data_IF_300596505151
#
_entry.id   IF_300596505151
#
_cell.length_a   1.000
_cell.length_b   1.000
_cell.length_c   1.000
_cell.angle_alpha   90.00
_cell.angle_beta   90.00
_cell.angle_gamma   90.00
#
_symmetry.space_group_name_H-M   'P 1'
#
loop_
_entity.id
_entity.type
_entity.pdbx_description
1 polymer ?
#
# COMPACT_ATOMS: atom_id res chain seq x y z
N UNK A 1 -12.30 10.37 24.29
CA UNK A 1 -12.82 11.10 23.01
C UNK A 1 -11.63 10.50 22.45
N UNK A 2 -11.40 9.91 21.61
CA UNK A 2 -10.68 9.12 20.41
C UNK A 2 -10.22 9.85 19.13
N UNK A 3 -9.37 10.62 18.97
CA UNK A 3 -9.06 11.32 17.69
C UNK A 3 -8.64 10.35 16.84
N UNK A 4 -9.51 10.32 15.57
CA UNK A 4 -9.50 9.76 14.67
C UNK A 4 -8.23 10.12 14.28
N UNK A 5 -7.90 9.05 13.29
CA UNK A 5 -6.45 9.08 12.76
C UNK A 5 -7.15 9.87 11.22
N UNK A 6 -6.58 11.05 10.93
CA UNK A 6 -6.49 11.63 9.66
C UNK A 6 -5.22 11.94 9.62
N UNK A 7 -4.88 11.76 7.90
CA UNK A 7 -3.52 11.60 7.62
C UNK A 7 -3.02 13.02 7.86
N UNK A 8 -2.30 13.32 8.93
CA UNK A 8 -1.48 14.22 9.17
C UNK A 8 -0.09 14.35 8.09
N UNK A 9 -0.44 15.16 7.51
CA UNK A 9 0.66 15.35 6.17
C UNK A 9 2.06 15.20 7.54
N UNK A 10 2.54 14.33 7.08
CA UNK A 10 3.73 13.92 7.05
C UNK A 10 4.47 15.08 6.96
N UNK A 11 5.47 15.74 7.28
CA UNK A 11 6.72 16.24 7.44
C UNK A 11 7.64 15.31 7.24
N UNK A 12 7.62 14.65 5.86
CA UNK A 12 8.70 14.26 4.66
C UNK A 12 9.56 13.42 5.44
N UNK A 13 10.74 12.34 4.85
CA UNK A 13 11.67 11.22 4.62
C UNK A 13 11.95 10.70 5.80
N UNK A 14 12.67 11.57 6.87
CA UNK A 14 12.98 10.78 8.37
C UNK A 14 11.62 10.55 9.14
N UNK A 15 10.82 10.68 9.24
CA UNK A 15 9.12 10.11 9.95
C UNK A 15 9.19 8.71 9.09
N UNK A 16 9.15 8.86 7.90
CA UNK A 16 8.79 7.78 6.76
C UNK A 16 9.84 6.80 7.23
N UNK A 17 11.11 7.43 7.14
CA UNK A 17 11.94 6.32 7.50
C UNK A 17 12.20 5.75 8.65
N UNK A 18 11.87 5.84 10.08
CA UNK A 18 11.49 5.42 11.45
C UNK A 18 10.13 4.65 11.37
N UNK A 19 9.49 5.18 10.53
CA UNK A 19 8.04 4.50 10.46
C UNK A 19 8.32 2.72 9.86
N UNK A 20 9.51 2.58 8.81
CA UNK A 20 9.98 1.85 7.69
C UNK A 20 10.93 1.34 8.57
N UNK A 21 11.41 1.92 9.41
CA UNK A 21 12.59 0.87 10.29
C UNK A 21 11.61 0.33 11.09
N UNK A 22 11.13 0.76 11.70
CA UNK A 22 9.42 0.35 12.99
C UNK A 22 9.15 -0.71 12.42
N UNK A 23 8.43 -0.89 10.76
CA UNK A 23 8.10 -1.81 10.31
C UNK A 23 9.42 -3.34 10.46
N UNK A 24 10.01 -2.83 9.87
CA UNK A 24 11.36 -3.53 9.83
C UNK A 24 11.75 -4.42 10.81
N UNK A 25 11.32 -3.83 11.95
CA UNK A 25 11.94 -4.27 13.28
C UNK A 25 11.17 -5.39 13.75
N UNK A 26 9.68 -5.02 13.35
CA UNK A 26 8.92 -5.92 13.62
C UNK A 26 8.76 -7.64 13.33
N UNK A 27 8.83 -8.44 14.25
CA UNK A 27 8.94 -9.81 13.82
C UNK A 27 7.03 -10.12 13.11
N UNK A 28 7.24 -11.36 12.26
CA UNK A 28 6.13 -11.90 11.97
C UNK A 28 4.84 -11.66 12.73
N UNK A 29 5.50 -12.68 14.10
CA UNK A 29 4.48 -12.84 14.86
C UNK A 29 3.51 -11.10 15.44
N UNK A 30 4.27 -10.39 15.36
CA UNK A 30 4.24 -9.43 15.94
C UNK A 30 3.18 -8.76 15.24
N UNK A 31 3.21 -8.48 13.81
CA UNK A 31 2.52 -7.75 12.78
C UNK A 31 0.98 -7.88 12.82
N UNK A 32 0.23 -9.37 13.68
CA UNK A 32 -1.01 -9.19 13.90
C UNK A 32 -1.76 -8.41 14.88
N UNK A 33 -0.52 -8.31 15.93
CA UNK A 33 -1.23 -7.00 16.86
C UNK A 33 -1.01 -5.77 16.51
N UNK A 34 0.23 -5.58 15.80
CA UNK A 34 -0.23 -4.27 14.86
C UNK A 34 -1.03 -3.41 14.21
N UNK A 35 -1.65 -4.68 13.76
CA UNK A 35 -2.90 -4.29 12.83
C UNK A 35 -4.23 -4.41 13.45
N UNK A 36 -4.05 -5.01 14.57
CA UNK A 36 -5.34 -4.82 15.48
C UNK A 36 -6.33 -3.56 15.09
N UNK A 37 -7.84 -2.96 15.39
CA UNK A 37 -8.08 -2.26 15.06
C UNK A 37 -8.34 -1.91 16.81
N UNK A 38 -7.54 -0.63 17.10
CA UNK A 38 -7.44 0.25 18.12
C UNK A 38 -9.03 0.24 18.81
N UNK A 39 -9.59 -0.07 19.76
CA UNK A 39 -10.14 0.02 21.00
C UNK A 39 -11.24 1.10 20.68
N UNK A 40 -12.37 0.96 20.06
CA UNK A 40 -13.17 2.54 19.44
C UNK A 40 -13.35 2.95 18.66
N UNK A 41 -11.89 2.38 17.35
CA UNK A 41 -12.38 3.32 16.19
C UNK A 41 -12.72 1.96 15.19
N UNK A 42 -13.34 3.10 14.16
CA UNK A 42 -14.28 2.49 13.32
C UNK A 42 -13.38 2.02 11.81
N UNK A 43 -13.59 0.76 11.44
CA UNK A 43 -13.07 -0.27 10.39
C UNK A 43 -12.60 0.86 9.18
N UNK A 44 -13.74 1.44 8.61
CA UNK A 44 -13.33 1.99 7.55
C UNK A 44 -12.31 3.44 7.81
N UNK A 45 -12.49 3.91 8.97
CA UNK A 45 -11.22 5.02 9.29
C UNK A 45 -9.97 4.24 9.80
N UNK A 46 -9.60 3.02 9.88
CA UNK A 46 -8.62 2.67 10.39
C UNK A 46 -8.04 2.03 9.13
N UNK A 47 -8.84 1.48 7.91
CA UNK A 47 -8.46 1.03 7.05
C UNK A 47 -7.72 1.89 5.92
N UNK A 48 -8.18 3.35 5.95
CA UNK A 48 -8.31 4.15 5.76
C UNK A 48 -6.65 5.23 6.24
N UNK A 49 -6.40 5.29 7.49
CA UNK A 49 -5.37 5.49 7.96
C UNK A 49 -4.32 4.85 7.48
N UNK A 50 -4.34 3.48 7.55
CA UNK A 50 -3.08 2.75 7.11
C UNK A 50 -2.96 2.37 5.65
N UNK A 51 -4.22 2.66 4.69
CA UNK A 51 -4.04 2.75 3.51
C UNK A 51 -3.62 4.42 2.81
N UNK A 52 -3.47 5.37 3.43
CA UNK A 52 -2.48 6.55 3.64
C UNK A 52 -1.05 6.01 4.13
N UNK A 53 -0.93 5.87 4.58
CA UNK A 53 0.54 5.31 5.08
C UNK A 53 1.54 4.42 4.63
N UNK A 54 0.58 3.16 3.95
CA UNK A 54 0.82 2.44 2.61
C UNK A 54 1.12 3.40 1.51
N UNK A 55 0.72 3.90 1.43
CA UNK A 55 0.66 4.66 0.08
C UNK A 55 1.93 5.72 0.21
N UNK A 56 2.00 6.48 1.45
CA UNK A 56 3.33 7.22 1.42
C UNK A 56 4.45 6.43 1.16
N UNK A 57 4.51 4.97 1.98
CA UNK A 57 5.54 4.10 1.41
C UNK A 57 6.12 4.31 0.84
N UNK A 58 5.09 3.16 -0.48
CA UNK A 58 5.11 3.41 -1.79
C UNK A 58 5.52 4.31 -2.52
N UNK A 59 4.89 5.52 -2.23
CA UNK A 59 5.75 6.82 -3.39
C UNK A 59 7.24 7.23 -2.50
N UNK A 60 7.51 6.77 -1.76
CA UNK A 60 8.86 6.88 -1.31
C UNK A 60 10.08 5.86 -2.17
N UNK A 61 9.34 4.45 -1.89
CA UNK A 61 10.27 3.59 -2.66
C UNK A 61 10.47 3.49 -4.22
N UNK A 62 9.32 4.26 -4.41
CA UNK A 62 9.35 4.63 -6.29
C UNK A 62 10.29 5.86 -6.19
N UNK A 63 10.49 6.63 -5.21
CA UNK A 63 11.21 8.05 -5.10
C UNK A 63 12.78 7.45 -5.07
N UNK A 64 12.68 6.83 -4.70
CA UNK A 64 14.39 6.12 -4.05
C UNK A 64 15.10 5.08 -4.85
N UNK A 65 14.13 4.52 -5.90
CA UNK A 65 14.02 3.72 -6.84
C UNK A 65 13.95 4.23 -8.28
N UNK A 66 14.88 4.94 -8.85
CA UNK A 66 14.54 5.78 -10.29
C UNK A 66 14.52 4.55 -11.30
N UNK A 67 12.99 3.96 -11.45
CA UNK A 67 12.93 3.04 -12.08
C UNK A 67 12.79 3.17 -14.00
N UNK A 68 13.89 2.69 -14.56
CA UNK A 68 13.88 2.80 -16.24
C UNK A 68 13.65 1.84 -16.73
N UNK A 69 12.33 0.52 -16.62
CA UNK A 69 12.14 -0.27 -16.90
C UNK A 69 11.35 0.21 -18.10
N UNK A 70 11.31 -0.88 -19.07
CA UNK A 70 10.36 -0.80 -20.46
C UNK A 70 9.22 -1.10 -20.36
N UNK A 71 9.10 -2.38 -19.30
CA UNK A 71 7.69 -3.04 -19.19
C UNK A 71 7.51 -3.15 -17.53
N UNK A 72 6.33 -3.23 -17.21
CA UNK A 72 5.76 -2.98 -16.13
C UNK A 72 5.36 -4.80 -16.35
N UNK A 73 6.33 -4.78 -14.73
CA UNK A 73 5.90 -6.61 -14.22
C UNK A 73 4.98 -6.66 -13.43
N UNK A 74 4.37 -7.80 -13.54
CA UNK A 74 3.19 -8.37 -12.27
C UNK A 74 4.08 -9.93 -12.11
N UNK A 75 4.99 -10.07 -11.38
CA UNK A 75 5.84 -11.02 -11.00
C UNK A 75 6.43 -11.46 -12.51
N UNK A 76 5.79 -13.07 -12.64
CA UNK A 76 6.56 -12.89 -14.14
C UNK A 76 5.44 -13.19 -15.22
N UNK A 77 4.13 -12.75 -14.91
CA UNK A 77 3.56 -11.60 -16.11
C UNK A 77 4.08 -10.67 -16.46
N UNK A 78 4.10 -10.27 -17.61
CA UNK A 78 4.41 -8.50 -18.14
C UNK A 78 3.39 -7.89 -18.65
N UNK A 79 3.26 -7.14 -18.34
CA UNK A 79 1.83 -5.94 -18.56
C UNK A 79 3.31 -5.12 -20.02
N UNK A 80 2.15 -5.12 -21.02
CA UNK A 80 3.13 -3.98 -22.16
C UNK A 80 2.39 -2.45 -21.62
N UNK A 81 3.15 -1.80 -21.44
CA UNK A 81 2.74 -0.40 -21.47
C UNK A 81 3.84 0.59 -21.88
N UNK A 82 3.93 1.54 -22.30
CA UNK A 82 4.33 2.33 -23.59
C UNK A 82 5.64 3.11 -22.63
N UNK A 83 4.99 3.16 -21.33
CA UNK A 83 6.27 4.05 -20.23
C UNK A 83 5.93 3.17 -19.20
N UNK A 84 6.31 2.99 -17.91
CA UNK A 84 5.91 1.96 -16.96
C UNK A 84 6.12 3.54 -15.61
N UNK A 85 7.30 4.09 -15.70
CA UNK A 85 7.52 5.53 -14.98
C UNK A 85 5.77 6.57 -15.12
N UNK A 86 5.30 6.99 -16.11
CA UNK A 86 4.25 7.50 -16.98
C UNK A 86 3.23 6.95 -16.18
N UNK A 87 2.71 5.73 -16.31
CA UNK A 87 1.52 4.91 -16.16
C UNK A 87 1.73 4.87 -14.38
N UNK A 88 3.15 4.85 -13.77
CA UNK A 88 3.22 5.29 -12.31
C UNK A 88 2.85 6.01 -11.62
N UNK A 89 2.75 6.84 -12.35
CA UNK A 89 2.60 8.21 -11.87
C UNK A 89 1.40 9.02 -11.77
N UNK A 90 0.86 8.54 -13.39
CA UNK A 90 -0.92 8.62 -13.29
C UNK A 90 -1.50 7.92 -12.03
N UNK A 91 -0.71 6.41 -11.66
CA UNK A 91 -1.71 5.75 -10.81
C UNK A 91 -1.46 6.46 -9.50
N UNK A 92 -0.08 6.71 -8.95
CA UNK A 92 0.03 7.42 -7.58
C UNK A 92 -0.66 9.02 -7.64
N UNK A 93 -1.04 9.46 -9.00
CA UNK A 93 -2.21 11.03 -8.80
C UNK A 93 -3.20 10.65 -8.61
N UNK A 94 -3.77 9.53 -9.10
CA UNK A 94 -5.20 9.07 -8.84
C UNK A 94 -5.15 8.49 -7.51
N UNK A 95 -4.82 8.24 -6.65
CA UNK A 95 -4.60 7.24 -5.14
C UNK A 95 -4.60 9.01 -4.58
N UNK A 96 -3.71 9.51 -4.74
CA UNK A 96 -3.55 10.70 -3.85
C UNK A 96 -5.05 12.04 -4.22
N UNK A 97 -5.86 12.07 -5.47
CA UNK A 97 -6.62 12.50 -5.56
C UNK A 97 -7.49 11.92 -4.34
N UNK A 98 -7.82 10.56 -4.60
CA UNK A 98 -9.00 9.89 -3.91
C UNK A 98 -8.79 10.04 -2.20
N UNK A 99 -7.17 9.97 -1.84
CA UNK A 99 -7.20 10.81 -0.23
C UNK A 99 -7.41 11.72 0.19
N UNK A 100 -7.38 12.60 -0.65
CA UNK A 100 -7.65 14.24 -0.57
C UNK A 100 -9.30 14.16 -0.58
N UNK A 101 -9.97 13.22 -1.06
CA UNK A 101 -11.50 13.03 -1.15
C UNK A 101 -12.42 12.67 -0.14
N UNK A 102 -11.26 12.05 0.71
CA UNK A 102 -11.82 11.33 2.11
C UNK A 102 -12.79 12.04 2.90
N UNK A 103 -13.71 11.56 3.15
CA UNK A 103 -14.53 12.34 4.39
C UNK A 103 -13.78 12.63 5.27
N UNK A 104 -14.30 14.11 6.50
CA UNK A 104 -13.92 14.38 7.44
C UNK A 104 -14.54 13.69 8.44
N UNK A 105 -13.93 13.56 9.66
CA UNK A 105 -14.09 12.23 10.91
C UNK A 105 -15.66 12.35 11.05
N UNK A 106 -16.65 13.23 10.53
CA UNK A 106 -17.87 12.96 11.28
C UNK A 106 -18.68 13.01 9.93
N UNK A 107 -18.78 12.90 8.97
CA UNK A 107 -18.76 12.66 7.38
C UNK A 107 -18.77 10.72 7.05
N UNK A 108 -19.90 10.29 6.39
CA UNK A 108 -20.53 9.35 6.33
C UNK A 108 -19.55 8.42 4.67
N UNK A 109 -19.23 7.63 4.89
CA UNK A 109 -18.40 7.12 3.74
C UNK A 109 -19.40 6.76 2.29
N UNK A 110 -18.95 7.21 0.88
CA UNK A 110 -20.13 7.15 -0.31
C UNK A 110 -20.21 5.84 0.03
N UNK A 111 -21.17 5.35 -0.52
CA UNK A 111 -21.80 3.90 -0.77
C UNK A 111 -20.47 3.01 -1.55
N UNK A 112 -20.30 4.00 -2.73
CA UNK A 112 -19.18 2.87 -3.73
C UNK A 112 -17.70 3.37 -3.31
N UNK A 113 -18.14 3.39 -1.83
CA UNK A 113 -16.16 3.73 -0.81
C UNK A 113 -15.27 2.35 -1.32
N UNK A 114 -16.34 1.55 -0.84
CA UNK A 114 -14.97 0.10 -0.60
C UNK A 114 -14.66 -0.64 -2.12
N UNK A 115 -15.75 -0.36 -3.00
CA UNK A 115 -15.23 -0.55 -4.39
C UNK A 115 -14.19 0.40 -5.11
N UNK A 116 -14.33 1.39 -4.62
CA UNK A 116 -13.15 2.46 -5.55
C UNK A 116 -11.94 2.40 -4.64
N UNK A 117 -12.16 2.12 -3.37
CA UNK A 117 -10.74 1.48 -2.03
C UNK A 117 -10.20 0.65 -2.80
N UNK A 118 -10.92 -0.79 -2.94
CA UNK A 118 -10.60 -1.83 -3.80
C UNK A 118 -9.53 -1.64 -4.96
N UNK A 119 -10.05 -0.76 -6.12
CA UNK A 119 -9.51 -0.38 -6.94
C UNK A 119 -8.26 0.44 -6.96
N UNK A 120 -7.95 1.23 -6.04
CA UNK A 120 -6.78 1.74 -5.83
C UNK A 120 -5.91 0.83 -4.77
N UNK A 121 -6.34 -0.17 -3.73
CA UNK A 121 -5.50 -1.55 -3.35
C UNK A 121 -4.88 -1.98 -4.74
N UNK A 122 -5.64 -2.32 -5.49
CA UNK A 122 -5.40 -2.68 -6.68
C UNK A 122 -3.98 -2.34 -7.34
N UNK A 123 -4.43 -1.08 -7.62
CA UNK A 123 -3.13 -0.45 -8.14
C UNK A 123 -2.03 -0.32 -7.74
N UNK A 124 -1.94 0.10 -6.29
CA UNK A 124 -0.68 -0.43 -5.10
C UNK A 124 -0.34 -1.96 -5.67
N UNK A 125 -0.86 -2.56 -5.64
CA UNK A 125 -0.75 -4.33 -5.74
C UNK A 125 -0.04 -4.49 -7.11
N UNK A 126 0.15 -3.77 -8.11
CA UNK A 126 0.43 -3.84 -9.18
C UNK A 126 1.95 -3.00 -9.34
N UNK A 127 1.54 -2.26 -8.51
CA UNK A 127 3.31 -1.49 -8.11
C UNK A 127 4.02 -1.72 -7.26
N UNK A 128 3.59 -3.00 -6.15
CA UNK A 128 4.64 -3.36 -5.56
C UNK A 128 5.20 -4.78 -5.78
N UNK A 129 4.09 -5.65 -7.06
CA UNK A 129 4.21 -6.69 -7.96
C UNK A 129 5.54 -6.27 -8.93
N UNK A 130 5.82 -5.33 -9.44
CA UNK A 130 6.61 -4.45 -9.78
C UNK A 130 7.84 -4.15 -9.29
N UNK A 131 8.15 -3.75 -8.41
CA UNK A 131 8.76 -3.52 -7.32
C UNK A 131 10.08 -4.96 -6.53
N UNK A 132 8.62 -5.53 -6.30
CA UNK A 132 9.67 -6.57 -5.69
C UNK A 132 10.17 -7.33 -6.77
N UNK A 133 9.48 -7.69 -7.83
CA UNK A 133 9.94 -8.57 -9.00
C UNK A 133 11.31 -8.00 -9.77
N UNK A 134 11.30 -6.46 -9.93
CA UNK A 134 12.76 -5.55 -10.94
C UNK A 134 13.06 -4.63 -9.87
N UNK A 135 13.01 -4.84 -8.93
CA UNK A 135 13.56 -3.56 -8.00
C UNK A 135 13.71 -4.30 -6.53
N UNK A 136 14.13 -5.10 -6.45
CA UNK A 136 14.20 -6.25 -5.00
C UNK A 136 14.95 -5.75 -3.82
N UNK A 137 14.45 -5.17 -2.99
CA UNK A 137 15.26 -4.86 -1.97
C UNK A 137 14.61 -5.06 -0.44
N UNK A 138 15.35 -5.49 0.73
CA UNK A 138 14.83 -5.81 2.27
C UNK A 138 13.67 -5.17 2.37
N UNK A 139 13.73 -3.15 2.03
CA UNK A 139 12.59 -3.04 2.55
C UNK A 139 11.60 -2.50 1.15
N UNK A 140 11.68 -2.96 0.15
CA UNK A 140 10.95 -3.31 -0.52
C UNK A 140 9.73 -4.64 -0.18
N UNK A 141 10.32 -5.98 -0.31
CA UNK A 141 10.01 -6.67 0.32
C UNK A 141 9.09 -6.72 1.70
N UNK A 142 9.29 -6.14 2.79
CA UNK A 142 9.21 -6.07 3.95
C UNK A 142 7.75 -4.95 3.86
N UNK A 143 7.53 -4.19 2.90
CA UNK A 143 6.63 -2.76 2.60
C UNK A 143 5.92 -3.95 2.24
N UNK A 144 6.18 -4.23 1.22
CA UNK A 144 5.05 -5.71 0.42
C UNK A 144 4.05 -6.39 1.28
N UNK A 145 5.00 -6.94 2.44
CA UNK A 145 4.64 -7.96 2.94
C UNK A 145 3.59 -7.99 4.09
N UNK A 146 3.97 -6.63 4.50
CA UNK A 146 2.66 -5.51 5.50
C UNK A 146 1.71 -5.21 4.60
N UNK A 147 2.09 -4.29 3.76
CA UNK A 147 1.13 -4.00 2.90
C UNK A 147 -0.17 -5.16 2.48
N UNK A 148 0.34 -6.52 1.99
CA UNK A 148 -0.40 -7.75 1.91
C UNK A 148 -1.13 -8.00 2.81
N UNK A 149 -0.34 -8.62 3.87
CA UNK A 149 -0.80 -9.36 5.04
C UNK A 149 -1.80 -7.62 5.93
N UNK A 150 -1.97 -6.68 6.01
CA UNK A 150 -3.13 -5.84 6.01
C UNK A 150 -4.13 -5.69 5.48
N UNK A 151 -3.95 -5.84 4.18
CA UNK A 151 -5.13 -5.92 3.32
C UNK A 151 -5.81 -7.10 2.94
N UNK A 152 -5.34 -8.20 3.25
CA UNK A 152 -5.56 -9.24 3.27
C UNK A 152 -6.43 -10.02 4.17
N UNK A 153 -6.09 -9.55 5.37
CA UNK A 153 -7.07 -9.62 6.43
C UNK A 153 -8.11 -8.86 6.85
N UNK A 154 -8.22 -7.51 5.84
CA UNK A 154 -9.71 -6.78 6.12
C UNK A 154 -10.22 -7.37 4.78
N UNK A 155 -9.60 -9.02 4.41
CA UNK A 155 -10.68 -8.77 2.15
C UNK A 155 -11.00 -8.20 1.44
N UNK A 156 -9.58 -7.35 1.16
CA UNK A 156 -9.58 -6.03 0.43
C UNK A 156 -9.15 -6.25 -0.63
N UNK A 157 -8.39 -7.40 -1.10
CA UNK A 157 -7.82 -7.74 -2.13
C UNK A 157 -8.00 -8.67 -3.06
N UNK A 158 -8.29 -8.36 -4.04
CA UNK A 158 -9.24 -9.70 -5.17
C UNK A 158 -8.50 -11.10 -4.77
N UNK A 159 -9.15 -12.00 -5.31
CA UNK A 159 -8.73 -13.32 -5.63
C UNK A 159 -7.55 -13.27 -6.23
N UNK A 160 -7.62 -13.21 -7.63
CA UNK A 160 -6.58 -13.82 -8.66
C UNK A 160 -5.13 -12.74 -7.92
N UNK A 161 -5.49 -11.47 -7.78
CA UNK A 161 -4.27 -10.47 -6.94
C UNK A 161 -3.73 -11.47 -5.73
N UNK A 162 -4.04 -12.16 -5.02
CA UNK A 162 -4.04 -12.88 -3.53
C UNK A 162 -2.68 -14.05 -4.20
N UNK A 163 -3.25 -14.29 -5.17
CA UNK A 163 -2.74 -15.93 -6.03
C UNK A 163 -1.25 -15.23 -6.49
N UNK A 164 -0.96 -13.67 -7.20
CA UNK A 164 0.32 -13.33 -7.68
C UNK A 164 0.96 -12.79 -6.27
N UNK A 165 0.12 -12.67 -5.61
CA UNK A 165 1.13 -12.12 -4.76
C UNK A 165 1.81 -13.18 -3.60
N UNK A 166 1.00 -14.27 -3.38
CA UNK A 166 1.74 -15.57 -2.59
C UNK A 166 2.63 -16.08 -3.76
N UNK A 167 2.69 -16.33 -4.90
CA UNK A 167 3.47 -16.59 -5.85
C UNK A 167 4.85 -15.59 -5.62
N UNK A 168 4.83 -14.89 -5.70
CA UNK A 168 5.99 -14.01 -5.35
C UNK A 168 6.29 -13.95 -3.85
N UNK A 169 5.45 -14.01 -2.92
CA UNK A 169 5.79 -14.13 -1.42
C UNK A 169 6.79 -15.45 -1.14
N UNK A 170 6.27 -16.55 -1.33
CA UNK A 170 6.91 -17.96 -1.55
C UNK A 170 8.21 -18.10 -2.26
N UNK A 171 8.43 -17.42 -3.03
CA UNK A 171 9.46 -16.95 -4.24
C UNK A 171 10.59 -16.14 -2.86
N UNK A 172 10.35 -15.49 -1.99
CA UNK A 172 10.89 -14.68 -1.41
C UNK A 172 11.32 -15.26 -0.15
N UNK A 173 11.22 -16.48 0.05
CA UNK A 173 11.02 -17.53 1.10
C UNK A 173 12.16 -18.35 1.21
#
# INVERSE_FOLDING_TARGET
MYHIFKPKVYEKSEQLQLQLTKISLTSQSDLQDVFEIPPGENLDDWVCYNFTEFFDQLKYLISADQCTCDRFYLGKAVLLCDSPSAQVQQILAQIATFIQQLPSIDQQYAKDFNTTLQKHISQMVQIYLHLVYKHPSDLVQRSFWNFFNFFNQFQLIKKDEIVLCEEVINALQ
#
